data_IF_533161184768
#
_entry.id   IF_533161184768
#
_cell.length_a   1.000
_cell.length_b   1.000
_cell.length_c   1.000
_cell.angle_alpha   90.00
_cell.angle_beta   90.00
_cell.angle_gamma   90.00
#
_symmetry.space_group_name_H-M   'P 1'
#
loop_
_entity.id
_entity.type
_entity.pdbx_description
1 polymer ?
#
# COMPACT_ATOMS: atom_id res chain seq x y z
N UNK A 1 18.51 -13.57 4.21
CA UNK A 1 17.52 -13.28 4.88
C UNK A 1 16.09 -11.99 4.48
N UNK A 2 15.27 -12.87 4.47
CA UNK A 2 14.20 -11.80 4.12
C UNK A 2 13.67 -10.64 5.24
N UNK A 3 13.69 -9.54 5.30
CA UNK A 3 13.30 -8.33 6.02
C UNK A 3 12.16 -8.12 5.77
N UNK A 4 10.98 -7.58 6.66
CA UNK A 4 9.93 -7.29 6.51
C UNK A 4 9.74 -5.91 7.22
N UNK A 5 8.90 -4.45 6.78
CA UNK A 5 9.03 -3.91 7.28
C UNK A 5 7.83 -3.55 6.95
N UNK A 6 6.95 -3.05 8.66
CA UNK A 6 5.46 -2.19 8.51
C UNK A 6 5.93 -0.79 9.38
N UNK A 7 4.63 0.05 8.01
CA UNK A 7 5.09 1.13 8.13
C UNK A 7 3.22 1.45 8.45
N UNK A 8 3.34 2.20 9.73
CA UNK A 8 2.04 2.23 10.49
C UNK A 8 1.84 3.59 11.05
N UNK A 9 0.68 4.46 10.93
CA UNK A 9 0.02 5.89 11.51
C UNK A 9 -0.99 6.01 12.05
N UNK A 10 -0.61 6.99 12.70
CA UNK A 10 -1.99 7.55 13.73
C UNK A 10 -3.46 7.95 12.56
N UNK A 11 -3.36 8.67 11.53
CA UNK A 11 -4.13 9.21 10.37
C UNK A 11 -4.07 9.02 9.13
N UNK A 12 -4.54 9.56 8.40
CA UNK A 12 -4.40 9.69 6.77
C UNK A 12 -2.99 11.02 7.02
N UNK A 13 -2.69 10.95 5.66
CA UNK A 13 -1.99 12.23 5.47
C UNK A 13 -0.52 12.19 6.34
N UNK A 14 -0.49 11.53 7.32
CA UNK A 14 0.65 11.62 8.39
C UNK A 14 1.79 11.54 7.67
N UNK A 15 2.26 11.42 6.38
CA UNK A 15 3.22 11.04 5.99
C UNK A 15 4.18 9.24 5.76
N UNK A 16 2.53 8.10 5.91
CA UNK A 16 2.87 7.00 5.77
C UNK A 16 3.90 6.77 4.43
N UNK A 17 3.00 6.63 3.57
CA UNK A 17 3.38 6.71 1.75
C UNK A 17 4.83 7.30 1.44
N UNK A 18 5.23 8.49 2.14
CA UNK A 18 6.36 9.32 1.77
C UNK A 18 7.41 8.40 2.79
N UNK A 19 7.33 8.46 3.84
CA UNK A 19 8.21 7.32 4.66
C UNK A 19 8.66 5.93 4.49
N UNK A 20 7.63 4.89 3.24
CA UNK A 20 7.76 4.25 2.82
C UNK A 20 8.53 4.06 1.87
N UNK A 21 8.33 5.41 0.94
CA UNK A 21 9.10 5.50 -0.16
C UNK A 21 11.07 5.84 -0.16
N UNK A 22 11.19 6.52 1.22
CA UNK A 22 12.12 7.01 1.80
C UNK A 22 12.89 5.43 2.22
N UNK A 23 12.39 4.49 2.80
CA UNK A 23 12.88 3.45 3.20
C UNK A 23 13.23 2.50 1.65
N UNK A 24 11.87 1.92 0.97
CA UNK A 24 12.47 1.56 -0.09
C UNK A 24 13.38 2.18 -0.68
N UNK A 25 13.47 3.36 -1.13
CA UNK A 25 14.62 4.08 -1.90
C UNK A 25 16.00 3.87 -1.24
N UNK A 26 15.87 4.02 0.25
CA UNK A 26 17.24 3.56 0.82
C UNK A 26 17.73 2.12 1.05
N UNK A 27 16.49 1.36 1.01
CA UNK A 27 17.41 -0.41 0.82
C UNK A 27 17.38 -1.13 -0.58
N UNK A 28 16.60 0.11 -1.71
CA UNK A 28 17.22 -0.36 -2.71
C UNK A 28 18.29 0.37 -3.19
N UNK A 29 19.02 1.22 -2.83
CA UNK A 29 20.31 2.30 -2.72
C UNK A 29 21.63 1.22 -2.53
N UNK A 30 20.75 0.66 -1.31
CA UNK A 30 22.02 -0.79 -0.79
C UNK A 30 21.97 -1.82 -1.36
N UNK A 31 21.41 -1.84 -2.38
CA UNK A 31 21.87 -2.98 -3.41
C UNK A 31 20.75 -4.01 -3.38
N UNK A 32 19.61 -3.68 -2.55
CA UNK A 32 18.80 -4.80 -2.03
C UNK A 32 17.79 -5.03 -2.82
N UNK A 33 16.93 -6.42 -3.26
CA UNK A 33 15.78 -6.02 -3.61
C UNK A 33 14.59 -6.25 -2.65
N UNK A 34 13.53 -5.07 -3.27
CA UNK A 34 12.73 -4.37 -2.42
C UNK A 34 11.57 -4.09 -3.07
N UNK A 35 10.30 -4.90 -2.24
CA UNK A 35 8.74 -5.05 -2.79
C UNK A 35 7.88 -4.16 -2.22
N UNK A 36 7.22 -3.14 -2.11
CA UNK A 36 6.10 -2.51 -1.38
C UNK A 36 5.04 -2.44 -1.63
N UNK A 37 4.50 -3.00 -0.88
CA UNK A 37 3.00 -3.93 0.00
C UNK A 37 2.17 -2.79 -0.13
N UNK A 38 1.00 -2.68 -1.11
CA UNK A 38 -0.69 -1.96 -0.25
C UNK A 38 -2.00 -3.33 -0.33
N UNK A 39 -1.83 -3.58 0.57
CA UNK A 39 -3.08 -4.63 0.30
C UNK A 39 -4.38 -4.43 0.23
N UNK A 40 -4.72 -2.88 0.74
CA UNK A 40 -5.82 -2.12 0.58
C UNK A 40 -5.76 -0.84 0.59
N UNK A 41 -6.44 -0.25 -0.60
CA UNK A 41 -6.36 1.89 -0.66
C UNK A 41 -7.85 1.41 -1.15
N UNK A 42 -8.18 2.63 0.48
CA UNK A 42 -9.35 3.35 0.19
C UNK A 42 -9.46 4.87 0.17
N UNK A 43 -10.50 5.96 -0.16
CA UNK A 43 -10.74 6.43 -1.06
C UNK A 43 -10.47 6.82 -2.40
N UNK A 44 -10.05 5.86 -3.54
CA UNK A 44 -9.86 5.49 -4.42
C UNK A 44 -11.19 6.30 -5.24
N UNK A 45 -12.45 6.66 -4.95
CA UNK A 45 -13.69 7.15 -5.88
C UNK A 45 -13.66 8.39 -5.74
N UNK A 46 -14.30 9.05 -6.81
CA UNK A 46 -14.12 10.49 -6.98
C UNK A 46 -14.05 10.63 -8.60
N UNK A 47 -14.38 12.08 -8.67
CA UNK A 47 -14.20 13.10 -9.96
C UNK A 47 -12.65 12.66 -9.98
N UNK A 48 -11.62 13.71 -9.26
CA UNK A 48 -10.51 13.51 -9.19
C UNK A 48 -9.38 12.23 -8.43
N UNK A 49 -9.24 10.68 -9.51
CA UNK A 49 -8.80 9.81 -8.29
C UNK A 49 -7.61 9.73 -8.01
N UNK A 50 -6.90 9.70 -6.52
CA UNK A 50 -5.80 9.69 -5.84
C UNK A 50 -4.97 8.35 -6.81
N UNK A 51 -4.17 8.27 -7.96
CA UNK A 51 -3.26 7.63 -8.38
C UNK A 51 -3.09 6.57 -7.20
N UNK A 52 -2.73 6.61 -6.37
CA UNK A 52 -2.47 5.43 -5.14
C UNK A 52 -1.13 5.85 -4.52
N UNK A 53 -1.18 5.18 -3.56
CA UNK A 53 0.13 4.76 -2.56
C UNK A 53 1.28 4.45 -3.43
N UNK A 54 0.82 3.14 -4.37
CA UNK A 54 2.09 2.41 -4.93
C UNK A 54 2.06 2.88 -5.84
N UNK A 55 1.54 4.18 -6.58
CA UNK A 55 1.84 5.10 -7.73
C UNK A 55 2.86 5.94 -7.45
N UNK A 56 2.73 6.50 -5.90
CA UNK A 56 3.41 7.29 -5.72
C UNK A 56 4.62 6.81 -5.09
N UNK A 57 4.62 5.79 -4.62
CA UNK A 57 6.42 4.85 -3.77
C UNK A 57 6.76 4.38 -5.51
N UNK A 58 6.47 3.91 -6.62
CA UNK A 58 7.01 3.73 -7.61
C UNK A 58 7.35 4.57 -8.45
N UNK A 59 6.82 5.69 -8.94
CA UNK A 59 7.43 6.88 -8.93
C UNK A 59 8.72 7.77 -8.78
N UNK A 60 8.37 7.44 -7.28
CA UNK A 60 9.59 8.06 -6.65
C UNK A 60 11.05 7.18 -6.26
N UNK A 61 10.46 6.39 -6.41
CA UNK A 61 12.04 5.05 -6.18
C UNK A 61 12.39 4.37 -7.23
N UNK A 62 11.46 3.85 -8.63
CA UNK A 62 11.59 3.26 -9.41
C UNK A 62 11.65 1.62 -8.72
N UNK A 63 11.19 0.90 -7.51
CA UNK A 63 11.42 -0.12 -6.84
C UNK A 63 10.12 -1.41 -7.28
N UNK A 64 9.88 -2.48 -7.29
CA UNK A 64 8.70 -3.15 -7.31
C UNK A 64 7.72 -2.90 -6.24
N UNK A 65 6.25 -2.88 -6.99
CA UNK A 65 4.91 -2.35 -6.14
C UNK A 65 4.06 -3.43 -6.25
N UNK A 66 3.05 -3.59 -5.43
CA UNK A 66 2.12 -4.33 -5.13
C UNK A 66 0.96 -3.70 -4.62
N UNK A 67 -0.23 -3.84 -5.42
CA UNK A 67 -1.70 -3.28 -4.82
C UNK A 67 -3.00 -4.51 -4.98
N UNK A 68 -3.64 -5.20 -4.12
CA UNK A 68 -4.75 -5.82 -4.70
C UNK A 68 -5.97 -5.08 -4.26
N UNK A 69 -6.37 -4.52 -3.66
CA UNK A 69 -8.11 -4.17 -3.50
C UNK A 69 -7.93 -2.57 -3.32
N UNK A 70 -8.76 -1.82 -4.37
CA UNK A 70 -8.89 -0.25 -4.54
C UNK A 70 -10.37 -0.77 -3.62
N UNK A 71 -10.42 0.74 -2.56
CA UNK A 71 -12.39 1.03 -2.21
C UNK A 71 -12.24 2.13 -2.16
N UNK A 72 -13.93 2.77 -2.75
CA UNK A 72 -13.90 4.09 -3.52
C UNK A 72 -13.85 4.99 -1.89
N UNK A 73 -14.76 4.23 -0.58
CA UNK A 73 -15.20 4.88 0.40
C UNK A 73 -14.09 5.62 1.19
N UNK A 74 -12.90 7.03 1.54
CA UNK A 74 -12.34 7.31 2.14
C UNK A 74 -12.51 6.79 3.78
N UNK A 75 -12.59 6.03 4.24
CA UNK A 75 -13.26 5.02 5.68
C UNK A 75 -11.79 3.87 6.04
N UNK A 76 -11.85 3.37 6.48
CA UNK A 76 -11.14 2.25 7.05
C UNK A 76 -11.62 0.92 6.36
N UNK A 77 -10.49 0.63 5.96
CA UNK A 77 -10.84 -0.91 4.67
C UNK A 77 -11.89 -1.43 5.42
N UNK A 78 -12.08 -2.01 6.25
CA UNK A 78 -13.19 -3.32 6.92
C UNK A 78 -14.58 -2.54 6.53
N UNK A 79 -14.54 -1.07 6.94
CA UNK A 79 -16.08 -0.79 7.01
C UNK A 79 -16.34 0.04 5.32
N UNK A 80 -15.29 0.03 4.57
CA UNK A 80 -15.37 0.68 2.62
C UNK A 80 -15.69 -0.85 2.26
N UNK A 81 -14.83 -2.35 2.55
CA UNK A 81 -15.97 -2.68 2.21
C UNK A 81 -16.72 -3.34 2.64
N UNK A 82 -16.93 -3.27 3.40
CA UNK A 82 -19.20 -3.64 3.89
C UNK A 82 -19.35 -3.00 3.34
N UNK A 83 -19.68 -1.17 3.25
CA UNK A 83 -20.55 -1.18 2.14
C UNK A 83 -20.36 -1.45 0.79
N UNK A 84 -19.51 -1.57 0.41
CA UNK A 84 -19.54 -1.93 -1.13
C UNK A 84 -19.50 -3.06 -1.60
N UNK A 85 -19.90 -4.29 -0.46
CA UNK A 85 -20.21 -5.49 -0.81
C UNK A 85 -18.78 -5.96 -0.73
N UNK A 86 -17.63 -5.64 -1.22
CA UNK A 86 -15.93 -6.30 -1.04
C UNK A 86 -16.11 -6.96 -0.42
N UNK A 87 -15.35 -8.93 -0.35
CA UNK A 87 -15.29 -8.90 0.46
C UNK A 87 -13.33 -9.19 0.65
N UNK A 88 -13.24 -9.06 1.93
CA UNK A 88 -11.53 -8.98 2.15
C UNK A 88 -10.84 -10.62 2.72
N UNK A 89 -10.06 -10.61 2.03
CA UNK A 89 -9.28 -11.61 2.12
C UNK A 89 -8.71 -11.73 3.30
N UNK A 90 -8.05 -12.88 3.81
CA UNK A 90 -7.66 -13.20 5.62
C UNK A 90 -5.92 -12.45 4.81
N UNK A 91 -5.36 -12.20 5.88
CA UNK A 91 -3.73 -11.62 5.69
C UNK A 91 -2.83 -12.66 4.96
N UNK A 92 -2.96 -14.32 5.37
CA UNK A 92 -1.91 -15.13 4.92
C UNK A 92 -2.59 -15.27 3.11
N UNK A 93 -3.58 -14.66 2.60
CA UNK A 93 -4.04 -15.39 1.08
C UNK A 93 -2.65 -13.43 0.50
N UNK A 94 -2.86 -12.94 1.15
CA UNK A 94 -1.93 -11.28 0.76
C UNK A 94 -0.55 -11.72 0.92
N UNK A 95 0.07 -12.94 1.87
CA UNK A 95 1.37 -13.16 1.83
C UNK A 95 1.52 -13.76 0.79
N UNK A 96 0.32 -14.84 0.46
CA UNK A 96 0.77 -15.63 -0.66
C UNK A 96 0.56 -14.90 -2.31
N UNK A 97 0.33 -14.13 -2.23
CA UNK A 97 0.52 -13.18 -3.38
C UNK A 97 2.38 -12.18 -3.43
N UNK A 98 3.17 -12.63 -2.56
CA UNK A 98 4.23 -11.70 -2.51
C UNK A 98 5.60 -11.85 -2.01
N UNK A 99 5.42 -14.06 -1.98
CA UNK A 99 6.18 -14.57 -2.29
C UNK A 99 6.57 -15.43 -3.03
#
# INVERSE_FOLDING_TARGET
MTRYVVVTGTDTGVGKTVVTAAIAASEAGAGRRVLVVKPLQTGTGGSDPDPGDVVTVAHATGVEVAEFIRLDRPLAPDTAARLQGVPLPPVRDHVLRIL
#
